data_IF_919523104825
#
_entry.id   IF_919523104825
#
_cell.length_a   1.000
_cell.length_b   1.000
_cell.length_c   1.000
_cell.angle_alpha   90.00
_cell.angle_beta   90.00
_cell.angle_gamma   90.00
#
_symmetry.space_group_name_H-M   'P 1'
#
loop_
_entity.id
_entity.type
_entity.pdbx_description
1 polymer ?
#
# COMPACT_ATOMS: atom_id res chain seq x y z
N UNK A 1 6.11 -16.76 -1.97
CA UNK A 1 4.38 -16.03 -2.34
C UNK A 1 4.67 -14.67 -3.23
N UNK A 2 4.37 -14.40 -4.11
CA UNK A 2 4.15 -13.40 -5.26
C UNK A 2 3.33 -12.45 -4.55
N UNK A 3 4.15 -11.36 -4.97
CA UNK A 3 2.83 -10.10 -4.40
C UNK A 3 3.73 -8.94 -4.57
N UNK A 4 2.96 -8.08 -3.94
CA UNK A 4 2.93 -6.46 -3.14
C UNK A 4 2.88 -6.25 -1.82
N UNK A 5 3.80 -5.33 -1.14
CA UNK A 5 3.14 -4.94 -0.05
C UNK A 5 3.41 -3.52 0.10
N UNK A 6 2.29 -2.58 0.01
CA UNK A 6 2.28 -1.15 -0.26
C UNK A 6 2.11 -0.89 0.94
N UNK A 7 2.95 -0.26 1.66
CA UNK A 7 3.16 1.11 3.04
C UNK A 7 3.15 2.43 2.26
N UNK A 8 2.78 3.23 3.75
CA UNK A 8 2.89 4.72 3.20
C UNK A 8 4.13 4.94 4.08
N UNK A 9 4.73 6.80 3.64
CA UNK A 9 5.53 7.39 4.42
C UNK A 9 4.86 8.05 5.67
N UNK A 10 3.14 8.01 5.74
CA UNK A 10 1.99 8.07 6.69
C UNK A 10 1.02 7.98 6.87
N UNK A 11 -0.26 8.07 7.83
CA UNK A 11 -1.56 7.94 7.69
C UNK A 11 -2.12 9.12 6.30
N UNK A 12 -3.16 8.50 5.28
CA UNK A 12 -3.99 9.58 4.78
C UNK A 12 -3.42 9.51 3.42
N UNK A 13 -2.02 8.82 3.26
CA UNK A 13 -1.46 9.61 2.05
C UNK A 13 -1.59 8.61 0.54
N UNK A 14 -2.92 7.65 0.69
CA UNK A 14 -3.12 7.37 -0.53
C UNK A 14 -2.88 6.00 -0.53
N UNK A 15 -2.81 4.97 0.43
CA UNK A 15 -2.55 3.45 0.40
C UNK A 15 -3.02 2.92 -0.13
N UNK A 16 -4.20 3.18 0.69
CA UNK A 16 -5.61 2.34 -0.17
C UNK A 16 -5.99 2.44 -1.46
N UNK A 17 -5.80 3.68 -1.84
CA UNK A 17 -6.14 3.23 -3.21
C UNK A 17 -5.27 3.22 -4.45
N UNK A 18 -4.13 3.19 -3.60
CA UNK A 18 -2.58 2.44 -4.78
C UNK A 18 -3.14 1.34 -4.82
N UNK A 19 -3.39 0.34 -3.61
CA UNK A 19 -3.34 -0.84 -3.21
C UNK A 19 -4.35 -1.40 -3.86
N UNK A 20 -5.36 -1.13 -4.13
CA UNK A 20 -7.33 -1.61 -4.89
C UNK A 20 -6.96 -1.24 -6.05
N UNK A 21 -5.79 -0.25 -6.81
CA UNK A 21 -5.55 0.43 -8.38
C UNK A 21 -4.70 -1.07 -8.91
N UNK A 22 -3.36 -1.12 -8.36
CA UNK A 22 -2.83 -2.74 -8.21
C UNK A 22 -3.71 -3.88 -8.34
N UNK A 23 -4.80 -3.93 -7.19
CA UNK A 23 -5.59 -5.21 -7.07
C UNK A 23 -6.16 -5.34 -8.46
N UNK A 24 -7.30 -4.09 -8.55
CA UNK A 24 -7.95 -3.94 -9.74
C UNK A 24 -7.56 -4.06 -11.27
N UNK A 25 -6.68 -3.86 -11.28
CA UNK A 25 -5.72 -3.69 -13.24
C UNK A 25 -5.25 -5.44 -13.25
N UNK A 26 -4.46 -5.81 -12.05
CA UNK A 26 -4.45 -7.17 -11.93
C UNK A 26 -5.61 -8.48 -12.28
N UNK A 27 -6.83 -8.26 -11.35
CA UNK A 27 -7.99 -8.65 -11.30
C UNK A 27 -8.18 -8.69 -13.41
N UNK A 28 -8.62 -6.89 -13.82
CA UNK A 28 -8.89 -6.91 -14.91
C UNK A 28 -8.13 -7.53 -16.02
N UNK A 29 -6.80 -7.79 -15.83
CA UNK A 29 -6.31 -8.59 -16.95
C UNK A 29 -5.83 -9.51 -16.74
N UNK A 30 -7.34 -10.62 -15.64
CA UNK A 30 -7.43 -11.86 -15.52
C UNK A 30 -6.37 -12.46 -14.32
N UNK A 31 -5.86 -11.75 -13.93
CA UNK A 31 -5.09 -12.22 -13.32
C UNK A 31 -5.57 -13.03 -11.39
N UNK A 32 -5.56 -14.00 -11.01
CA UNK A 32 -5.89 -14.64 -9.81
C UNK A 32 -5.25 -13.58 -8.67
N UNK A 33 -5.94 -12.63 -7.70
CA UNK A 33 -5.74 -12.02 -6.88
C UNK A 33 -6.04 -12.13 -5.52
N UNK A 34 -5.11 -11.96 -4.34
CA UNK A 34 -5.32 -11.99 -2.87
C UNK A 34 -5.52 -10.28 -2.22
N UNK A 35 -6.07 -10.04 -1.90
CA UNK A 35 -5.95 -9.33 -0.68
C UNK A 35 -5.67 -9.20 0.60
N UNK A 36 -5.13 -8.34 0.83
CA UNK A 36 -5.02 -8.46 2.85
C UNK A 36 -4.35 -7.15 3.35
N UNK A 37 -5.00 -6.98 4.22
CA UNK A 37 -4.98 -5.87 5.76
C UNK A 37 -4.75 -6.08 6.72
N UNK A 38 -3.45 -6.21 7.65
CA UNK A 38 -3.37 -6.64 8.75
C UNK A 38 -4.45 -6.29 9.84
N UNK A 39 -4.95 -4.86 10.04
CA UNK A 39 -5.31 -4.62 10.71
C UNK A 39 -6.35 -3.47 10.29
N UNK A 40 -7.70 -2.87 10.49
CA UNK A 40 -8.21 -1.83 10.50
C UNK A 40 -9.14 -0.68 11.89
N UNK A 41 -8.55 0.39 11.80
CA UNK A 41 -9.10 0.84 12.93
C UNK A 41 -10.17 2.19 12.46
N UNK A 42 -10.21 2.56 13.48
CA UNK A 42 -11.65 3.78 12.75
C UNK A 42 -13.06 3.73 12.16
N UNK A 43 -13.47 2.11 12.74
CA UNK A 43 -14.63 1.77 11.97
C UNK A 43 -16.34 2.87 13.39
N UNK A 44 -15.55 3.08 13.81
CA UNK A 44 -16.53 3.98 14.35
C UNK A 44 -17.14 5.26 14.12
N UNK A 45 -16.08 5.89 13.18
CA UNK A 45 -15.79 6.47 12.23
C UNK A 45 -17.31 6.66 11.44
N UNK A 46 -17.96 7.55 11.03
CA UNK A 46 -18.29 7.63 9.51
C UNK A 46 -17.15 7.44 8.93
N UNK A 47 -18.02 6.80 7.50
CA UNK A 47 -16.72 6.84 6.41
C UNK A 47 -16.74 8.05 5.72
N UNK A 48 -15.69 8.33 4.30
CA UNK A 48 -15.74 9.82 3.99
C UNK A 48 -16.85 9.50 2.67
N UNK A 49 -17.71 10.56 2.83
CA UNK A 49 -19.03 10.25 1.69
C UNK A 49 -18.26 10.14 0.11
N UNK A 50 -18.53 8.84 -0.20
CA UNK A 50 -18.34 8.14 -1.35
C UNK A 50 -16.99 7.70 -1.27
N UNK A 51 -16.30 7.24 -0.23
CA UNK A 51 -15.27 6.30 -0.27
C UNK A 51 -15.55 5.15 0.86
N UNK A 52 -14.98 4.37 0.16
CA UNK A 52 -15.03 2.77 1.02
C UNK A 52 -14.06 2.83 1.89
N UNK A 53 -14.54 2.14 2.72
CA UNK A 53 -13.35 1.22 3.67
C UNK A 53 -12.27 0.97 3.18
N UNK A 54 -11.08 0.89 3.61
CA UNK A 54 -9.72 0.21 3.13
C UNK A 54 -10.16 -0.86 2.90
N UNK A 55 -10.46 -1.81 3.60
CA UNK A 55 -10.80 -3.22 3.58
C UNK A 55 -11.70 -4.03 2.67
N UNK A 56 -13.48 -2.77 2.61
CA UNK A 56 -14.18 -2.98 1.61
C UNK A 56 -13.70 -2.84 0.29
N UNK A 57 -12.54 -1.89 -0.17
CA UNK A 57 -12.25 -1.38 -1.14
C UNK A 57 -11.46 -2.54 -1.68
N UNK A 58 -10.58 -3.20 -1.21
CA UNK A 58 -9.60 -4.09 -1.38
C UNK A 58 -10.22 -5.45 -2.02
N UNK A 59 -11.15 -5.56 -1.13
CA UNK A 59 -12.27 -6.74 -1.60
C UNK A 59 -12.80 -7.08 -2.31
N UNK A 60 -13.89 -5.64 -2.93
CA UNK A 60 -14.37 -5.30 -3.74
C UNK A 60 -13.66 -5.09 -5.07
N UNK A 61 -12.17 -4.96 -4.77
CA UNK A 61 -11.47 -5.27 -6.21
C UNK A 61 -10.84 -7.09 -6.30
N UNK A 62 -10.79 -7.46 -5.01
CA UNK A 62 -10.15 -9.07 -5.37
C UNK A 62 -11.24 -10.13 -5.39
N UNK A 63 -12.20 -9.41 -5.40
CA UNK A 63 -13.65 -10.65 -5.23
C UNK A 63 -13.69 -11.41 -4.04
N UNK A 64 -12.90 -10.66 -2.31
CA UNK A 64 -13.46 -11.20 -1.30
C UNK A 64 -14.13 -10.56 -1.10
N UNK A 65 -14.19 -10.99 0.37
CA UNK A 65 -15.27 -10.54 1.44
C UNK A 65 -14.09 -9.50 1.98
N UNK A 66 -14.45 -8.43 2.78
CA UNK A 66 -14.07 -7.90 3.85
C UNK A 66 -13.48 -8.72 5.09
N UNK A 67 -14.04 -9.53 5.38
CA UNK A 67 -13.54 -10.30 6.08
C UNK A 67 -12.18 -11.05 6.12
N UNK A 68 -12.70 -11.55 4.60
CA UNK A 68 -11.06 -12.27 4.42
C UNK A 68 -10.18 -11.49 3.98
N UNK A 69 -9.91 -10.10 3.93
CA UNK A 69 -8.93 -9.14 3.65
C UNK A 69 -8.53 -8.77 5.06
N UNK A 70 -9.25 -8.76 5.84
CA UNK A 70 -8.76 -7.76 7.35
C UNK A 70 -9.41 -8.79 8.48
N UNK A 71 -8.33 -9.36 9.51
CA UNK A 71 -8.35 -10.16 10.46
C UNK A 71 -8.61 -9.47 11.50
N UNK A 72 -8.19 -8.69 11.65
CA UNK A 72 -8.53 -7.47 12.98
C UNK A 72 -9.10 -5.99 12.63
N UNK A 73 -10.62 -6.00 13.31
CA UNK A 73 -11.01 -4.66 12.67
C UNK A 73 -12.01 -4.18 14.13
N UNK A 74 -11.38 -2.68 14.10
CA UNK A 74 -11.39 -2.18 15.34
C UNK A 74 -12.22 -1.03 15.36
N UNK A 75 -13.49 -0.48 16.32
CA UNK A 75 -14.03 0.71 16.29
C UNK A 75 -13.11 2.24 16.57
N UNK A 76 -11.94 2.49 17.36
CA UNK A 76 -11.65 3.28 17.54
C UNK A 76 -10.81 4.11 16.55
N UNK A 77 -10.26 5.41 16.19
CA UNK A 77 -9.44 5.57 14.84
C UNK A 77 -8.20 6.16 15.44
N UNK A 78 -7.26 5.11 15.78
CA UNK A 78 -6.00 5.14 16.83
C UNK A 78 -5.19 4.02 16.49
N UNK A 79 -4.26 4.00 16.72
CA UNK A 79 -2.88 2.71 16.58
C UNK A 79 -3.01 1.30 16.37
N UNK A 80 -3.44 0.39 15.76
CA UNK A 80 -3.58 -1.13 15.93
C UNK A 80 -2.88 -1.79 17.24
N UNK A 81 -1.97 -1.17 17.43
CA UNK A 81 -2.08 -2.05 19.59
C UNK A 81 -2.78 -1.00 20.68
N UNK A 82 -3.36 0.45 20.31
CA UNK A 82 -3.94 1.08 21.22
C UNK A 82 -5.10 0.56 20.86
N UNK A 83 -5.53 0.15 19.49
CA UNK A 83 -7.29 -0.61 19.24
C UNK A 83 -7.63 -1.77 19.69
N UNK A 84 -6.77 -2.69 19.78
CA UNK A 84 -6.15 -3.91 20.77
C UNK A 84 -6.51 -3.49 21.77
N UNK A 85 -5.57 -3.03 22.82
CA UNK A 85 -6.11 -2.93 24.09
C UNK A 85 -6.96 -2.51 24.54
N UNK A 86 -7.62 -1.31 23.85
CA UNK A 86 -9.23 -0.94 24.39
C UNK A 86 -10.61 -1.68 23.82
N UNK A 87 -9.96 -2.46 22.84
CA UNK A 87 -11.08 -3.52 22.84
C UNK A 87 -10.98 -5.12 23.76
N UNK A 88 -9.76 -5.14 24.34
CA UNK A 88 -9.32 -6.20 25.15
C UNK A 88 -8.67 -7.46 24.14
N UNK A 89 -8.47 -7.37 23.38
CA UNK A 89 -7.95 -8.08 22.19
C UNK A 89 -6.59 -8.23 21.98
N UNK A 90 -6.35 -9.37 21.40
CA UNK A 90 -4.55 -9.53 21.30
C UNK A 90 -4.47 -9.47 19.70
N UNK A 91 -3.40 -8.92 19.27
CA UNK A 91 -3.50 -9.40 17.89
C UNK A 91 -2.08 -9.84 17.80
N UNK A 92 -2.31 -11.44 17.22
CA UNK A 92 -1.71 -12.25 17.02
C UNK A 92 -0.63 -12.09 15.74
N UNK A 93 0.24 -11.89 15.69
CA UNK A 93 1.59 -11.49 14.53
C UNK A 93 1.43 -13.14 13.66
N UNK A 94 0.98 -14.72 14.21
CA UNK A 94 0.96 -15.96 13.58
C UNK A 94 -0.59 -15.65 12.94
N UNK A 95 -1.50 -15.09 13.16
CA UNK A 95 -2.69 -15.02 12.71
C UNK A 95 -2.76 -14.11 11.20
N UNK A 96 -1.99 -12.67 11.55
CA UNK A 96 -1.79 -12.00 10.03
C UNK A 96 -0.82 -12.94 9.56
N UNK A 97 0.03 -13.41 9.37
CA UNK A 97 1.18 -13.90 8.90
C UNK A 97 -0.06 -15.15 8.02
N UNK A 98 -0.18 -16.15 8.49
CA UNK A 98 -0.98 -17.39 8.18
C UNK A 98 -2.27 -16.69 7.40
N UNK A 99 -2.95 -15.92 7.21
CA UNK A 99 -4.11 -14.78 6.62
C UNK A 99 -4.16 -14.55 5.60
N UNK A 100 -3.05 -14.09 5.11
CA UNK A 100 -1.80 -13.08 4.19
C UNK A 100 -1.22 -13.84 3.25
N UNK A 101 -0.63 -15.44 3.57
CA UNK A 101 -0.53 -16.74 3.24
C UNK A 101 -1.87 -17.17 2.62
N UNK A 102 -2.75 -17.41 2.58
CA UNK A 102 -3.73 -18.05 2.76
C UNK A 102 -4.72 -17.10 1.37
N UNK A 103 -4.28 -15.94 1.44
CA UNK A 103 -5.34 -15.26 0.48
C UNK A 103 -4.23 -14.73 -0.48
N UNK A 104 -3.11 -15.27 -0.34
CA UNK A 104 -2.13 -15.18 -2.20
C UNK A 104 -1.43 -16.62 -2.26
N UNK A 105 -2.68 -17.38 -1.53
CA UNK A 105 -2.13 -19.28 -2.20
C UNK A 105 -2.50 -19.29 -3.55
N UNK A 106 -2.05 -19.37 -4.39
CA UNK A 106 -2.36 -19.70 -5.62
C UNK A 106 -2.50 -18.42 -6.71
N UNK A 107 -2.77 -16.91 -6.07
CA UNK A 107 -2.96 -15.96 -6.21
C UNK A 107 -1.68 -14.77 -6.06
N UNK A 108 -1.60 -13.82 -6.71
CA UNK A 108 -0.39 -12.55 -6.56
C UNK A 108 -1.25 -11.55 -5.62
N UNK A 109 -0.71 -11.85 -4.01
CA UNK A 109 -0.90 -11.12 -3.34
C UNK A 109 -1.17 -9.16 -3.01
N UNK A 110 -1.89 -8.84 -2.98
CA UNK A 110 -1.35 -7.16 -2.57
C UNK A 110 -2.06 -7.16 -1.23
N UNK A 111 -0.87 -6.58 -0.38
CA UNK A 111 -0.83 -6.59 0.89
C UNK A 111 -0.61 -4.95 0.99
N UNK A 112 -1.72 -4.47 2.20
CA UNK A 112 -1.51 -3.07 2.24
C UNK A 112 -1.23 -2.70 3.87
N UNK A 113 -0.18 -1.90 4.54
CA UNK A 113 0.35 -2.02 5.95
C UNK A 113 -0.72 -0.78 6.16
N UNK A 114 -0.60 -0.81 7.66
CA UNK A 114 -1.17 0.78 8.34
C UNK A 114 0.23 1.71 8.83
N UNK A 115 -0.72 3.13 8.70
CA UNK A 115 0.30 4.01 8.51
C UNK A 115 1.65 3.72 8.02
N UNK A 116 2.85 3.76 8.63
CA UNK A 116 3.89 3.56 8.14
C UNK A 116 4.96 2.16 9.02
N UNK A 117 5.53 2.25 8.26
CA UNK A 117 6.61 0.96 8.69
C UNK A 117 6.75 0.65 10.05
N UNK A 118 7.22 1.49 10.87
CA UNK A 118 7.59 1.54 12.03
C UNK A 118 6.04 1.83 13.07
N UNK A 119 4.95 2.09 12.24
CA UNK A 119 3.70 1.68 13.29
C UNK A 119 3.50 0.11 14.32
N UNK A 120 3.68 0.16 15.63
CA UNK A 120 2.78 -1.14 16.60
C UNK A 120 1.59 -1.38 15.76
N UNK A 121 2.22 -2.93 15.80
CA UNK A 121 0.44 -3.77 15.44
C UNK A 121 0.16 -3.90 16.33
N UNK A 122 1.04 -4.67 17.69
CA UNK A 122 0.95 -5.35 18.97
C UNK A 122 1.54 -4.51 19.81
N UNK A 123 1.19 -4.64 21.29
CA UNK A 123 1.67 -3.82 22.72
C UNK A 123 2.77 -4.42 23.03
N UNK A 124 3.59 -5.78 22.54
CA UNK A 124 4.90 -6.22 22.68
C UNK A 124 5.59 -5.58 21.49
N UNK A 125 5.54 -4.51 20.90
CA UNK A 125 6.37 -3.85 19.97
C UNK A 125 6.43 -4.78 18.35
N UNK A 126 5.79 -5.57 17.67
CA UNK A 126 6.14 -6.13 16.69
C UNK A 126 5.06 -4.64 15.73
N UNK A 127 5.99 -4.25 14.51
CA UNK A 127 5.95 -3.54 13.82
C UNK A 127 5.61 -3.88 12.62
N UNK A 128 5.02 -2.65 11.61
CA UNK A 128 4.76 -3.32 10.31
C UNK A 128 5.68 -3.99 9.68
N UNK A 129 6.94 -3.42 9.37
CA UNK A 129 7.86 -2.96 8.90
C UNK A 129 8.69 -5.02 9.19
N UNK A 130 8.10 -5.65 10.26
CA UNK A 130 8.32 -7.42 10.87
C UNK A 130 7.72 -7.89 10.16
N UNK A 131 6.53 -7.44 10.04
CA UNK A 131 5.12 -8.58 9.12
C UNK A 131 6.07 -8.36 7.84
N UNK A 132 6.28 -7.22 6.83
CA UNK A 132 6.81 -7.02 5.84
C UNK A 132 8.10 -8.04 5.70
N UNK A 133 9.03 -8.15 6.44
CA UNK A 133 9.82 -8.98 6.64
C UNK A 133 9.91 -10.89 6.77
N UNK A 134 8.76 -10.84 7.68
CA UNK A 134 7.99 -12.45 7.72
C UNK A 134 7.08 -12.46 6.50
N UNK A 135 6.85 -11.91 5.81
CA UNK A 135 5.72 -11.87 4.47
C UNK A 135 6.98 -12.32 2.91
N UNK A 136 8.37 -12.01 3.14
CA UNK A 136 8.80 -12.00 2.34
C UNK A 136 8.42 -10.84 1.07
N UNK A 137 7.45 -9.86 0.80
CA UNK A 137 6.85 -9.62 -0.23
C UNK A 137 8.06 -7.93 -0.65
N UNK A 138 7.93 -7.90 -1.80
CA UNK A 138 8.65 -6.60 -2.18
C UNK A 138 7.64 -5.52 -2.10
N UNK A 139 8.42 -4.42 -1.63
CA UNK A 139 7.77 -3.03 -0.98
C UNK A 139 6.83 -2.06 -2.06
N UNK A 140 6.22 -1.56 -1.87
CA UNK A 140 6.12 -0.20 -2.66
C UNK A 140 5.39 1.16 -1.68
N UNK A 141 6.36 2.09 -1.60
CA UNK A 141 5.86 2.59 -0.70
C UNK A 141 4.81 4.16 -1.29
N UNK A 142 4.02 4.85 -0.28
CA UNK A 142 3.05 5.74 -1.05
C UNK A 142 3.20 6.81 0.02
N UNK A 143 3.49 8.20 -1.07
CA UNK A 143 3.99 9.45 -0.40
C UNK A 143 2.81 10.45 -0.66
N UNK A 144 2.64 11.23 -0.11
CA UNK A 144 1.76 12.74 -0.73
C UNK A 144 2.95 13.89 -1.41
N UNK A 145 2.60 14.09 -2.64
CA UNK A 145 3.28 15.31 -3.27
C UNK A 145 4.20 16.39 -2.60
N UNK A 146 3.12 17.00 -1.76
CA UNK A 146 3.13 18.04 -0.76
C UNK A 146 4.94 18.29 0.11
N UNK A 147 4.96 19.39 0.60
CA UNK A 147 6.25 19.70 1.58
C UNK A 147 6.41 18.62 2.68
N UNK A 148 7.81 18.84 3.07
CA UNK A 148 8.06 17.16 3.92
C UNK A 148 8.43 16.21 3.25
N UNK A 149 7.92 15.71 1.91
CA UNK A 149 8.00 14.47 1.38
C UNK A 149 9.28 13.69 1.24
N UNK A 150 10.23 14.72 0.70
CA UNK A 150 10.82 14.52 0.48
C UNK A 150 11.66 13.62 1.73
N UNK A 151 11.69 14.40 3.03
CA UNK A 151 12.66 13.58 4.06
C UNK A 151 11.43 12.47 4.59
N UNK A 152 10.13 12.47 4.52
CA UNK A 152 9.41 11.20 4.77
C UNK A 152 9.78 10.17 4.11
N UNK A 153 10.14 10.34 2.77
CA UNK A 153 10.17 9.33 2.08
C UNK A 153 11.25 8.47 1.96
N UNK A 154 12.52 9.45 1.66
CA UNK A 154 13.68 9.10 2.14
C UNK A 154 14.11 8.10 3.47
N UNK A 155 13.30 8.59 4.63
CA UNK A 155 13.70 8.13 6.00
C UNK A 155 12.71 6.70 5.89
N UNK A 156 11.89 6.67 5.25
CA UNK A 156 11.16 5.16 4.97
C UNK A 156 11.73 4.59 4.09
N UNK A 157 12.50 4.82 3.14
CA UNK A 157 13.35 3.75 1.81
C UNK A 157 14.69 3.28 2.69
N UNK A 158 14.74 4.58 3.68
CA UNK A 158 16.40 3.68 4.47
C UNK A 158 16.11 2.54 5.45
N UNK A 159 14.77 3.41 6.01
CA UNK A 159 14.42 1.79 7.03
C UNK A 159 14.09 0.52 6.63
N UNK A 160 13.50 0.85 5.56
CA UNK A 160 13.14 -0.28 4.89
C UNK A 160 14.03 -1.63 4.47
N UNK A 161 15.72 -0.94 3.69
CA UNK A 161 16.69 -1.13 2.73
C UNK A 161 17.32 -1.93 4.25
N UNK A 162 17.46 -0.81 5.08
CA UNK A 162 18.43 -1.34 6.10
C UNK A 162 18.03 -2.89 6.83
N UNK A 163 16.68 -2.85 6.74
CA UNK A 163 15.72 -4.35 7.06
C UNK A 163 16.11 -5.17 5.92
N UNK A 164 16.37 -5.25 4.90
CA UNK A 164 17.16 -6.51 3.81
C UNK A 164 15.62 -6.13 2.81
N UNK A 165 14.51 -5.12 2.93
CA UNK A 165 13.55 -4.94 2.05
C UNK A 165 13.65 -4.63 0.94
N UNK A 166 13.51 -5.31 -0.28
CA UNK A 166 13.18 -5.00 -1.68
C UNK A 166 12.34 -4.06 -1.87
N UNK A 167 12.64 -2.94 -1.96
CA UNK A 167 11.82 -1.54 -2.53
C UNK A 167 11.57 -1.36 -4.11
N UNK A 168 10.79 -1.29 -4.37
CA UNK A 168 10.16 -1.52 -6.16
C UNK A 168 10.20 -0.08 -6.78
N UNK A 169 9.64 0.82 -5.79
CA UNK A 169 9.68 1.79 -6.20
C UNK A 169 8.49 2.82 -4.90
N UNK A 170 8.33 3.82 -5.61
CA UNK A 170 7.12 4.91 -4.83
C UNK A 170 5.99 5.21 -5.95
N UNK A 171 4.95 5.59 -5.08
CA UNK A 171 3.94 6.21 -5.63
C UNK A 171 3.93 7.21 -5.29
N UNK A 172 4.11 8.94 -5.75
CA UNK A 172 3.06 10.03 -5.55
C UNK A 172 2.16 10.05 -5.59
N UNK A 173 1.01 9.69 -4.55
CA UNK A 173 -0.48 10.43 -4.93
C UNK A 173 -1.23 11.61 -3.47
N UNK A 174 -2.17 11.89 -4.07
CA UNK A 174 -3.08 12.05 -5.40
C UNK A 174 -1.89 13.64 -6.00
N UNK A 175 -1.55 12.91 -7.11
CA UNK A 175 -0.55 13.82 -8.11
C UNK A 175 -1.36 14.72 -9.01
N UNK A 176 -1.51 15.79 -9.17
CA UNK A 176 -2.59 17.28 -9.59
C UNK A 176 -1.51 16.84 -11.35
N UNK A 177 -3.09 17.00 -11.81
CA UNK A 177 -2.65 17.35 -13.36
C UNK A 177 -1.87 18.57 -13.97
N UNK A 178 -1.79 19.39 -12.92
CA UNK A 178 -0.86 20.52 -13.41
C UNK A 178 0.08 20.62 -11.90
N UNK A 179 1.09 19.72 -11.86
CA UNK A 179 1.80 19.80 -10.95
C UNK A 179 2.36 21.13 -10.78
N UNK A 180 2.71 21.49 -9.28
CA UNK A 180 3.41 22.49 -9.06
C UNK A 180 5.09 22.84 -9.20
N UNK A 181 6.31 23.33 -9.56
CA UNK A 181 7.35 23.65 -9.83
C UNK A 181 8.23 22.75 -8.27
N UNK A 182 7.28 22.78 -6.85
CA UNK A 182 7.73 22.33 -5.92
C UNK A 182 7.19 20.39 -5.81
N UNK A 183 6.23 20.75 -6.40
CA UNK A 183 5.95 19.10 -6.58
C UNK A 183 6.60 18.51 -7.79
N UNK A 184 6.88 18.99 -8.44
CA UNK A 184 7.58 18.25 -10.02
C UNK A 184 9.16 17.99 -9.35
N UNK A 185 9.79 19.12 -8.23
CA UNK A 185 11.16 18.61 -7.65
C UNK A 185 11.32 18.00 -6.71
N UNK A 186 10.05 17.55 -5.90
CA UNK A 186 10.04 16.88 -4.68
C UNK A 186 10.43 14.88 -5.39
N UNK A 187 9.74 15.08 -6.84
CA UNK A 187 9.37 13.39 -6.74
C UNK A 187 11.07 13.88 -7.76
N UNK A 188 11.74 14.62 -8.59
CA UNK A 188 12.75 14.28 -9.21
C UNK A 188 13.57 14.59 -7.60
N UNK A 189 13.77 15.11 -6.76
CA UNK A 189 14.58 14.57 -5.67
C UNK A 189 14.33 13.37 -4.74
N UNK A 190 13.41 12.94 -4.71
CA UNK A 190 13.14 11.73 -4.27
C UNK A 190 13.70 10.32 -5.16
N UNK A 191 13.53 10.32 -6.24
CA UNK A 191 14.29 9.73 -7.47
C UNK A 191 15.39 9.60 -7.34
N UNK A 192 16.01 10.97 -7.35
CA UNK A 192 17.37 10.90 -7.54
C UNK A 192 18.17 10.61 -6.36
N UNK A 193 17.87 11.12 -5.29
CA UNK A 193 18.36 10.66 -3.76
C UNK A 193 18.13 9.31 -3.47
N UNK A 194 17.07 8.77 -3.82
CA UNK A 194 16.43 7.30 -2.96
C UNK A 194 17.17 6.41 -4.37
N UNK A 195 17.57 6.72 -5.32
CA UNK A 195 17.61 5.75 -6.32
C UNK A 195 16.67 4.49 -6.39
N UNK A 196 15.64 5.10 -6.47
CA UNK A 196 14.04 4.62 -6.77
C UNK A 196 13.58 5.09 -7.85
N UNK A 197 12.97 4.14 -8.86
CA UNK A 197 11.72 4.79 -9.53
C UNK A 197 10.68 5.31 -8.75
N UNK A 198 9.73 6.48 -9.31
CA UNK A 198 9.08 7.26 -8.29
C UNK A 198 8.00 7.73 -9.93
N UNK A 199 6.74 6.62 -9.53
CA UNK A 199 5.31 6.77 -10.39
C UNK A 199 4.34 7.68 -9.21
N UNK A 200 3.50 8.37 -10.37
CA UNK A 200 2.63 9.22 -9.95
C UNK A 200 1.09 8.61 -10.69
N UNK A 201 0.02 9.14 -9.17
CA UNK A 201 -0.98 8.33 -9.34
C UNK A 201 -1.96 9.75 -9.41
N UNK A 202 -2.83 9.98 -10.57
CA UNK A 202 -3.50 10.99 -10.38
C UNK A 202 -4.91 10.79 -9.04
N UNK A 203 -5.41 12.01 -8.66
CA UNK A 203 -6.33 11.90 -7.83
C UNK A 203 -7.72 11.32 -8.95
N UNK A 204 -8.38 10.21 -7.46
CA UNK A 204 -9.47 9.78 -8.26
C UNK A 204 -10.93 10.32 -7.91
N UNK A 205 -11.54 10.12 -8.85
CA UNK A 205 -13.07 11.20 -8.80
C UNK A 205 -14.17 10.34 -7.62
N UNK A 206 -14.07 8.99 -8.37
CA UNK A 206 -14.66 7.55 -7.67
C UNK A 206 -13.75 6.33 -7.72
N UNK A 207 -14.43 5.13 -6.58
CA UNK A 207 -13.32 4.27 -6.69
C UNK A 207 -14.35 2.70 -6.85
N UNK A 208 -14.81 3.08 -8.22
CA UNK A 208 -15.31 1.88 -8.84
C UNK A 208 -13.98 0.73 -9.60
N UNK A 209 -14.08 -0.10 -9.33
CA UNK A 209 -13.22 -1.18 -9.71
C UNK A 209 -13.26 -0.91 -10.97
N UNK A 210 -13.41 -0.64 -12.14
CA UNK A 210 -13.25 0.06 -13.13
C UNK A 210 -11.88 1.24 -13.02
N UNK A 211 -12.11 2.28 -12.46
CA UNK A 211 -11.80 3.51 -12.89
C UNK A 211 -10.53 2.34 -11.60
N UNK A 212 -10.45 1.94 -10.93
CA UNK A 212 -8.99 1.96 -9.93
C UNK A 212 -8.30 0.89 -10.96
N UNK A 213 -8.62 -0.13 -11.92
CA UNK A 213 -7.80 -0.80 -13.01
C UNK A 213 -7.32 0.17 -13.94
N UNK A 214 -7.93 1.30 -14.22
CA UNK A 214 -7.86 2.39 -15.40
C UNK A 214 -6.55 3.18 -14.25
N UNK A 215 -6.31 3.54 -13.25
CA UNK A 215 -5.34 4.26 -12.54
C UNK A 215 -4.37 3.17 -12.57
N UNK A 216 -4.66 2.02 -11.64
CA UNK A 216 -3.71 0.87 -11.71
C UNK A 216 -2.64 0.78 -13.01
N UNK A 217 -3.65 0.76 -14.30
CA UNK A 217 -2.52 0.46 -15.60
C UNK A 217 -1.60 1.89 -15.85
N UNK A 218 -1.16 2.90 -14.49
CA UNK A 218 -0.31 3.62 -14.94
C UNK A 218 0.97 3.74 -13.94
N UNK A 219 0.82 2.60 -13.19
CA UNK A 219 1.86 2.19 -12.39
C UNK A 219 2.77 0.94 -13.21
N UNK A 220 3.47 0.66 -13.16
CA UNK A 220 5.20 -0.29 -13.84
C UNK A 220 4.76 -2.01 -13.21
N UNK A 221 3.48 -2.19 -13.43
CA UNK A 221 3.01 -3.57 -12.43
C UNK A 221 4.11 -4.77 -12.55
N UNK A 222 4.43 -4.52 -13.56
CA UNK A 222 4.61 -5.82 -14.00
C UNK A 222 6.68 -6.00 -13.92
N UNK A 223 7.03 -4.63 -14.00
CA UNK A 223 8.45 -4.53 -13.41
C UNK A 223 8.24 -4.68 -11.87
N UNK A 224 7.26 -4.15 -11.25
CA UNK A 224 7.47 -4.75 -9.57
C UNK A 224 7.17 -5.99 -9.09
N UNK A 225 6.36 -7.09 -10.23
CA UNK A 225 6.37 -8.40 -10.22
C UNK A 225 7.33 -9.30 -10.37
N UNK A 226 8.52 -8.32 -11.28
CA UNK A 226 9.54 -9.24 -11.73
C UNK A 226 9.13 -10.28 -12.92
N UNK A 227 8.32 -9.53 -13.71
CA UNK A 227 7.81 -9.40 -15.02
C UNK A 227 9.01 -9.03 -15.99
N UNK A 228 9.78 -9.29 -16.73
CA UNK A 228 10.04 -8.45 -17.85
C UNK A 228 9.34 -7.83 -18.69
N UNK A 229 8.92 -6.48 -18.53
CA UNK A 229 8.09 -5.89 -19.14
C UNK A 229 8.80 -5.38 -20.50
N UNK A 230 8.60 -5.86 -21.37
CA UNK A 230 9.34 -4.76 -22.78
C UNK A 230 8.78 -3.47 -22.41
N UNK A 231 10.09 -2.55 -21.74
CA UNK A 231 10.12 -1.32 -21.70
C UNK A 231 11.01 -0.91 -22.45
N UNK A 232 10.34 -0.75 -23.80
CA UNK A 232 11.28 0.41 -24.87
C UNK A 232 11.61 1.26 -24.25
N UNK A 233 13.18 1.37 -24.29
CA UNK A 233 13.72 2.90 -23.68
C UNK A 233 13.32 4.16 -24.28
N UNK A 234 12.24 4.86 -23.93
CA UNK A 234 11.97 6.17 -24.20
C UNK A 234 13.21 7.17 -24.56
N UNK A 235 13.33 7.35 -25.71
CA UNK A 235 14.71 8.18 -25.82
C UNK A 235 14.53 9.94 -25.16
N UNK A 236 15.68 9.80 -24.89
CA UNK A 236 15.52 11.37 -24.10
C UNK A 236 15.43 12.03 -25.25
N UNK A 237 14.49 13.18 -24.38
CA UNK A 237 13.76 14.30 -24.62
C UNK A 237 13.89 15.88 -23.76
#
# INVERSE_FOLDING_TARGET
MRGLFVTGTDTEVGKSVVAAALTAALAARGVAVGAFKPVVTGLDDAPEAGKPRDHELLAACAGMTPAEVAPYRFGPAVSPHLAAELAGTVIDPTILIETARRNGDGRTLIAEGVGGLLVPLTVVGTLVLDLIVALGLPLVIVARPGLGTINHTLLTLQVARAAGVTVRGVVMTPWPDAPTAMQRSNRSTVEALGDIPVAALPHLADFTPQRLAEAGELLPIDDWLGHPGTYAKRPPG
#
